data_IF_010304106296
#
_entry.id   IF_010304106296
#
_cell.length_a   1.000
_cell.length_b   1.000
_cell.length_c   1.000
_cell.angle_alpha   90.00
_cell.angle_beta   90.00
_cell.angle_gamma   90.00
#
_symmetry.space_group_name_H-M   'P 1'
#
loop_
_entity.id
_entity.type
_entity.pdbx_description
1 polymer ?
#
# COMPACT_ATOMS: atom_id res chain seq x y z
N UNK A 1 -2.85 -18.25 14.98
CA UNK A 1 -4.14 -16.82 14.43
C UNK A 1 -3.91 -16.04 15.03
N UNK A 2 -3.85 -14.78 13.82
CA UNK A 2 -3.84 -13.24 13.88
C UNK A 2 -4.80 -12.73 13.60
N UNK A 3 -5.48 -11.58 14.42
CA UNK A 3 -6.48 -11.15 14.26
C UNK A 3 -5.79 -9.79 13.86
N UNK A 4 -6.50 -8.83 12.83
CA UNK A 4 -6.08 -7.17 12.21
C UNK A 4 -7.57 -6.69 12.06
N UNK A 5 -7.87 -5.67 12.77
CA UNK A 5 -9.19 -4.84 12.88
C UNK A 5 -8.26 -3.55 12.42
N UNK A 6 -9.22 -3.27 11.16
CA UNK A 6 -8.74 -1.46 10.46
C UNK A 6 -9.77 -1.21 9.94
N UNK A 7 -9.43 0.14 10.31
CA UNK A 7 -10.60 1.48 9.44
C UNK A 7 -9.93 1.29 7.88
N UNK A 8 -11.03 1.08 7.10
CA UNK A 8 -11.38 1.55 5.62
C UNK A 8 -11.86 2.61 4.76
N UNK A 9 -11.25 3.41 3.92
CA UNK A 9 -11.19 4.39 3.95
C UNK A 9 -11.84 4.09 2.55
N UNK A 10 -13.31 4.29 2.04
CA UNK A 10 -14.32 3.72 0.97
C UNK A 10 -13.31 4.68 -0.22
N UNK A 11 -13.60 4.31 -1.38
CA UNK A 11 -13.79 4.96 -2.67
C UNK A 11 -15.10 4.40 -3.45
N UNK A 12 -15.94 5.53 -3.70
CA UNK A 12 -17.19 5.30 -4.60
C UNK A 12 -16.97 5.64 -5.87
N UNK A 13 -17.57 4.30 -7.00
CA UNK A 13 -17.42 4.59 -8.12
C UNK A 13 -18.94 4.44 -8.58
N UNK A 14 -19.21 4.62 -9.78
CA UNK A 14 -20.37 5.00 -10.54
C UNK A 14 -20.37 4.09 -11.99
N UNK A 15 -21.10 2.90 -11.79
CA UNK A 15 -21.55 2.21 -13.02
C UNK A 15 -23.37 2.46 -13.38
N UNK A 16 -23.72 3.55 -14.17
CA UNK A 16 -24.79 3.38 -14.69
C UNK A 16 -25.68 4.23 -13.94
N UNK A 17 -26.69 3.67 -13.13
CA UNK A 17 -27.25 4.42 -12.24
C UNK A 17 -26.70 3.93 -10.67
N UNK A 18 -25.74 2.77 -10.54
CA UNK A 18 -25.74 2.29 -9.34
C UNK A 18 -24.19 2.90 -8.56
N UNK A 19 -24.53 3.16 -8.15
CA UNK A 19 -22.89 3.74 -6.86
C UNK A 19 -22.23 2.22 -6.31
N UNK A 20 -21.34 1.67 -6.33
CA UNK A 20 -20.30 0.82 -5.25
C UNK A 20 -19.59 1.23 -4.85
N UNK A 21 -19.45 0.58 -3.40
CA UNK A 21 -18.14 0.94 -2.55
C UNK A 21 -16.95 0.29 -2.96
N UNK A 22 -15.73 0.74 -3.58
CA UNK A 22 -14.74 -0.17 -3.23
C UNK A 22 -13.77 0.39 -1.92
N UNK A 23 -12.55 -1.03 -2.01
CA UNK A 23 -11.86 -0.74 -0.57
C UNK A 23 -10.81 -1.82 -0.96
N UNK A 24 -9.74 -1.03 -0.20
CA UNK A 24 -8.02 -1.84 -0.75
C UNK A 24 -8.14 -3.03 0.36
N UNK A 25 -7.35 -4.04 0.41
CA UNK A 25 -6.97 -4.65 1.43
C UNK A 25 -5.77 -4.55 2.23
N UNK A 26 -5.17 -5.75 2.86
CA UNK A 26 -4.21 -5.65 3.40
C UNK A 26 -2.85 -5.62 1.87
N UNK A 27 -1.81 -4.52 2.02
CA UNK A 27 -0.86 -5.08 1.29
C UNK A 27 -1.14 -4.01 -0.20
N UNK A 28 0.14 -3.95 -0.83
CA UNK A 28 0.08 -3.15 -2.22
C UNK A 28 0.27 -3.85 -3.20
N UNK A 29 -0.51 -3.26 -4.38
CA UNK A 29 -0.06 -4.20 -5.60
C UNK A 29 1.16 -3.60 -6.30
N UNK A 30 2.17 -4.65 -7.07
CA UNK A 30 2.52 -3.75 -7.28
C UNK A 30 2.66 -2.94 -8.78
N UNK A 31 2.79 -1.45 -8.76
CA UNK A 31 2.35 -0.88 -9.80
C UNK A 31 3.61 -0.12 -10.18
N UNK A 32 3.68 0.65 -11.14
CA UNK A 32 4.87 1.44 -11.82
C UNK A 32 6.32 1.01 -11.50
N UNK A 33 7.11 1.67 -10.02
CA UNK A 33 8.36 1.18 -9.85
C UNK A 33 8.09 0.28 -8.38
N UNK A 34 7.16 0.33 -8.17
CA UNK A 34 7.10 -0.36 -6.87
C UNK A 34 6.71 -1.84 -6.74
N UNK A 35 7.05 -1.86 -5.65
CA UNK A 35 7.28 -3.43 -5.04
C UNK A 35 5.94 -3.76 -4.33
N UNK A 36 5.38 -4.56 -4.51
CA UNK A 36 4.26 -5.48 -4.00
C UNK A 36 4.75 -5.21 -2.22
N UNK A 37 3.33 -5.43 -1.66
CA UNK A 37 3.46 -5.31 -0.16
C UNK A 37 3.42 -7.04 0.37
N UNK A 38 4.49 -7.81 0.73
CA UNK A 38 4.27 -8.98 1.08
C UNK A 38 3.29 -9.25 2.22
N UNK A 39 1.85 -9.91 2.17
CA UNK A 39 0.86 -9.96 3.18
C UNK A 39 0.37 -11.77 2.89
N UNK A 40 0.61 -12.46 4.03
CA UNK A 40 -0.44 -13.32 4.15
C UNK A 40 -1.77 -13.71 3.88
N UNK A 41 -1.72 -14.91 3.32
CA UNK A 41 -3.30 -15.16 2.89
C UNK A 41 -3.63 -14.99 4.01
N UNK A 42 -5.09 -14.44 3.69
CA UNK A 42 -6.46 -13.73 4.87
C UNK A 42 -7.94 -14.29 4.88
N UNK A 43 -8.44 -14.23 5.84
CA UNK A 43 -10.02 -14.29 5.62
C UNK A 43 -10.35 -12.93 5.99
N UNK A 44 -10.69 -12.07 5.08
CA UNK A 44 -11.57 -10.70 5.34
C UNK A 44 -13.11 -10.96 5.37
N UNK A 45 -13.54 -10.35 6.66
CA UNK A 45 -14.93 -9.42 6.90
C UNK A 45 -14.83 -7.81 7.26
N UNK A 46 -15.80 -7.31 6.57
CA UNK A 46 -16.33 -6.44 6.09
C UNK A 46 -17.48 -5.69 6.77
N UNK A 47 -17.46 -4.45 7.77
CA UNK A 47 -18.52 -3.90 8.28
C UNK A 47 -18.54 -2.12 7.14
N UNK A 48 -20.11 -1.89 7.49
CA UNK A 48 -20.41 -0.49 7.13
C UNK A 48 -21.28 -0.28 8.64
N UNK A 49 -20.71 0.70 9.29
CA UNK A 49 -21.47 1.27 10.28
C UNK A 49 -21.64 -0.04 11.74
N UNK A 50 -20.48 -0.95 11.61
CA UNK A 50 -20.89 -1.93 12.51
C UNK A 50 -21.56 -3.55 12.29
N UNK A 51 -22.31 -3.53 10.47
CA UNK A 51 -22.67 -4.10 10.39
C UNK A 51 -22.58 -5.07 9.27
N UNK A 52 -22.11 -5.99 9.41
CA UNK A 52 -21.53 -7.07 8.58
C UNK A 52 -22.13 -7.15 7.09
N UNK A 53 -21.24 -6.63 5.95
CA UNK A 53 -21.55 -6.54 4.83
C UNK A 53 -20.77 -6.82 3.57
N UNK A 54 -19.96 -8.52 4.34
CA UNK A 54 -18.92 -8.62 3.23
C UNK A 54 -19.56 -9.60 2.29
N UNK A 55 -20.58 -10.26 2.18
CA UNK A 55 -21.76 -10.78 1.06
C UNK A 55 -21.79 -9.61 -0.13
N UNK A 56 -21.64 -8.60 0.77
CA UNK A 56 -22.09 -7.52 -0.73
C UNK A 56 -21.30 -7.49 -1.85
N UNK A 57 -19.79 -7.84 -1.70
CA UNK A 57 -18.73 -8.20 -2.28
C UNK A 57 -19.50 -8.51 -3.67
N UNK A 58 -18.98 -7.84 -4.77
CA UNK A 58 -19.52 -8.07 -6.23
C UNK A 58 -18.28 -8.67 -7.41
N UNK A 59 -16.92 -7.84 -7.09
CA UNK A 59 -16.07 -7.65 -7.49
C UNK A 59 -14.87 -7.94 -6.61
N UNK A 60 -13.49 -8.39 -6.74
CA UNK A 60 -12.09 -8.62 -6.85
C UNK A 60 -11.24 -8.27 -7.81
N UNK A 61 -10.52 -7.81 -7.58
CA UNK A 61 -9.30 -7.50 -8.25
C UNK A 61 -7.79 -7.56 -7.50
N UNK A 62 -7.09 -8.27 -7.78
CA UNK A 62 -5.38 -8.32 -7.43
C UNK A 62 -4.33 -8.71 -8.27
N UNK A 63 -3.20 -9.02 -8.12
CA UNK A 63 -2.05 -9.04 -8.67
C UNK A 63 -1.53 -10.01 -8.42
N UNK A 64 -1.10 -11.43 -9.66
CA UNK A 64 -0.56 -12.54 -9.50
C UNK A 64 1.16 -12.10 -9.58
N UNK A 65 1.60 -11.92 -8.38
CA UNK A 65 3.17 -12.03 -8.75
C UNK A 65 3.82 -12.76 -7.89
N UNK A 66 3.63 -13.52 -7.06
CA UNK A 66 4.77 -14.99 -7.15
C UNK A 66 5.95 -14.80 -6.51
N UNK A 67 6.42 -15.71 -7.24
CA UNK A 67 8.11 -15.19 -7.53
C UNK A 67 8.25 -15.30 -8.93
N UNK A 68 7.39 -14.32 -10.24
CA UNK A 68 7.48 -13.99 -10.80
C UNK A 68 8.45 -12.32 -11.23
N UNK A 69 8.72 -12.06 -12.38
CA UNK A 69 9.13 -10.76 -12.53
C UNK A 69 7.92 -10.28 -13.34
N UNK A 70 7.83 -8.49 -13.46
CA UNK A 70 7.39 -8.55 -14.31
C UNK A 70 6.95 -8.68 -15.44
N UNK A 71 5.66 -8.91 -15.85
CA UNK A 71 5.35 -8.90 -17.59
C UNK A 71 5.86 -7.63 -18.25
N UNK A 72 5.04 -6.94 -17.94
CA UNK A 72 5.52 -5.85 -18.77
C UNK A 72 6.45 -4.81 -18.14
N UNK A 73 7.18 -3.68 -18.50
CA UNK A 73 7.77 -2.42 -18.46
C UNK A 73 6.58 -1.50 -17.49
N UNK A 74 7.64 -0.13 -16.90
CA UNK A 74 7.63 0.59 -16.14
C UNK A 74 6.33 1.70 -16.84
N UNK A 75 6.15 1.78 -18.02
CA UNK A 75 5.29 2.36 -18.60
C UNK A 75 3.51 2.01 -18.55
N UNK A 76 3.53 0.99 -17.81
CA UNK A 76 2.34 -0.01 -17.76
C UNK A 76 1.74 0.45 -16.25
N UNK A 77 0.78 0.94 -15.83
CA UNK A 77 0.29 0.77 -14.47
C UNK A 77 0.00 -0.42 -13.93
N UNK A 78 0.09 -1.50 -14.41
CA UNK A 78 0.36 -2.91 -14.09
C UNK A 78 0.95 -3.63 -14.49
N UNK A 79 2.06 -4.49 -13.86
CA UNK A 79 3.47 -4.83 -14.28
C UNK A 79 2.91 -6.24 -14.26
N UNK A 80 1.99 -6.62 -14.06
CA UNK A 80 1.69 -8.18 -13.37
C UNK A 80 0.18 -8.75 -14.10
N UNK A 81 0.37 -9.86 -14.38
CA UNK A 81 -1.29 -10.54 -14.80
C UNK A 81 -1.81 -10.10 -13.43
N UNK A 82 -3.10 -9.90 -13.83
CA UNK A 82 -4.41 -9.07 -13.07
C UNK A 82 -5.59 -10.30 -13.01
N UNK A 83 -5.94 -10.93 -11.40
CA UNK A 83 -7.40 -11.08 -11.66
C UNK A 83 -8.45 -10.29 -11.71
N UNK A 84 -9.64 -10.09 -12.44
CA UNK A 84 -10.75 -9.55 -12.51
C UNK A 84 -11.63 -10.68 -12.70
N UNK A 85 -12.31 -10.46 -11.14
CA UNK A 85 -13.32 -11.40 -11.61
C UNK A 85 -14.66 -11.41 -10.20
N UNK A 86 -15.23 -12.61 -9.69
CA UNK A 86 -16.31 -12.35 -8.60
C UNK A 86 -15.11 -13.04 -7.16
N UNK A 87 -15.63 -12.04 -6.23
CA UNK A 87 -14.97 -12.60 -4.86
C UNK A 87 -14.86 -13.86 -4.44
N UNK A 88 -14.18 -14.91 -4.26
CA UNK A 88 -14.17 -15.74 -3.39
C UNK A 88 -14.72 -15.85 -2.13
N UNK A 89 -15.30 -16.94 -1.19
CA UNK A 89 -15.54 -16.72 0.05
C UNK A 89 -15.65 -18.25 0.70
N UNK A 90 -14.85 -18.20 1.63
CA UNK A 90 -14.57 -19.02 2.62
C UNK A 90 -15.96 -19.58 3.22
N UNK A 91 -15.97 -21.15 3.70
CA UNK A 91 -17.48 -21.87 4.22
C UNK A 91 -17.91 -20.74 5.24
N UNK A 92 -17.16 -20.23 5.86
CA UNK A 92 -18.25 -19.13 7.09
C UNK A 92 -18.50 -18.23 6.69
N UNK A 93 -18.71 -17.50 5.24
CA UNK A 93 -19.20 -16.20 4.63
C UNK A 93 -17.83 -14.77 4.59
N UNK A 94 -16.68 -15.51 5.26
CA UNK A 94 -15.28 -14.85 4.81
C UNK A 94 -14.91 -14.57 3.78
N UNK A 95 -14.75 -12.95 3.03
CA UNK A 95 -13.56 -13.07 1.91
C UNK A 95 -12.43 -13.62 2.37
N UNK A 96 -12.45 -14.78 0.95
CA UNK A 96 -10.55 -15.48 0.92
C UNK A 96 -9.55 -14.29 -0.17
N UNK A 97 -8.82 -13.66 0.70
CA UNK A 97 -7.51 -12.76 0.41
C UNK A 97 -6.54 -13.41 0.48
N UNK A 98 -6.18 -13.23 -0.82
CA UNK A 98 -4.78 -14.08 -1.49
C UNK A 98 -3.87 -13.74 -0.96
N UNK A 99 -2.85 -14.48 -0.56
CA UNK A 99 -1.16 -13.89 -0.71
C UNK A 99 -0.80 -13.16 -1.63
N UNK A 100 0.14 -11.99 -1.06
CA UNK A 100 1.27 -11.20 -2.09
C UNK A 100 0.56 -10.78 -3.14
N UNK A 101 -0.74 -10.66 -2.87
CA UNK A 101 -1.33 -9.51 -4.33
C UNK A 101 -1.51 -7.80 -4.43
N UNK A 102 -1.48 -7.44 -3.38
CA UNK A 102 -2.24 -6.10 -2.89
C UNK A 102 -3.71 -6.97 -3.64
N UNK A 103 -5.12 -6.16 -2.87
CA UNK A 103 -6.41 -6.20 -3.52
C UNK A 103 -6.95 -5.06 -3.42
N UNK A 104 -8.05 -5.10 -3.99
CA UNK A 104 -9.35 -4.35 -4.32
C UNK A 104 -10.91 -5.28 -4.40
N UNK A 105 -11.53 -4.93 -3.31
CA UNK A 105 -12.51 -5.18 -3.50
C UNK A 105 -13.77 -3.95 -3.85
N UNK A 106 -14.81 -4.50 -4.48
CA UNK A 106 -15.91 -3.64 -5.17
C UNK A 106 -17.55 -3.85 -4.26
N UNK A 107 -17.85 -3.42 -3.57
CA UNK A 107 -19.51 -3.93 -2.72
C UNK A 107 -20.69 -3.14 -3.04
N UNK A 108 -21.54 -3.58 -3.77
CA UNK A 108 -22.82 -3.58 -4.10
C UNK A 108 -23.12 -2.31 -3.18
N UNK A 109 -23.81 -1.22 -3.53
CA UNK A 109 -24.33 0.12 -2.97
C UNK A 109 -23.09 1.19 -2.24
N UNK A 110 -24.04 2.16 -2.03
CA UNK A 110 -22.73 3.33 -1.18
C UNK A 110 -22.64 3.06 0.00
N UNK A 111 -21.35 2.40 0.67
CA UNK A 111 -21.42 2.03 2.05
C UNK A 111 -19.93 3.31 2.56
N UNK A 112 -20.48 3.87 3.65
CA UNK A 112 -19.49 4.74 4.78
C UNK A 112 -19.05 4.03 5.74
N UNK A 113 -18.31 4.75 6.59
CA UNK A 113 -17.65 4.15 8.09
C UNK A 113 -17.37 2.88 7.95
N UNK A 114 -16.49 2.40 6.97
CA UNK A 114 -16.14 1.00 6.74
C UNK A 114 -15.43 0.52 7.82
N UNK A 115 -15.30 -0.56 8.38
CA UNK A 115 -14.05 -1.21 9.05
C UNK A 115 -13.78 -2.77 8.77
N UNK A 116 -12.84 -3.21 9.10
CA UNK A 116 -12.44 -4.81 8.25
C UNK A 116 -12.12 -5.94 9.29
N UNK A 117 -12.17 -6.79 9.57
CA UNK A 117 -11.45 -7.59 10.25
C UNK A 117 -11.06 -8.93 9.58
N UNK A 118 -9.71 -8.81 9.35
CA UNK A 118 -8.41 -10.06 8.84
C UNK A 118 -7.96 -11.16 9.67
N UNK A 119 -8.35 -12.37 9.40
CA UNK A 119 -7.75 -13.23 10.27
C UNK A 119 -7.13 -14.28 9.35
N UNK A 120 -5.69 -14.47 9.78
CA UNK A 120 -4.55 -15.33 8.93
C UNK A 120 -3.92 -16.20 10.19
N UNK A 121 -2.95 -16.84 9.52
CA UNK A 121 -2.30 -18.01 10.36
C UNK A 121 -1.20 -17.62 10.40
N UNK A 122 -0.10 -16.90 11.06
CA UNK A 122 0.79 -16.35 11.69
C UNK A 122 1.58 -17.77 11.33
N UNK A 123 2.62 -17.86 10.42
CA UNK A 123 3.73 -18.67 10.15
C UNK A 123 4.91 -17.74 9.70
N UNK A 124 5.80 -16.86 10.71
CA UNK A 124 6.91 -15.43 10.43
C UNK A 124 7.74 -16.96 10.12
N UNK A 125 8.90 -16.71 8.69
CA UNK A 125 10.24 -17.04 8.59
C UNK A 125 10.96 -16.34 9.02
N UNK A 126 10.97 -15.33 9.54
CA UNK A 126 11.67 -13.65 9.89
C UNK A 126 11.43 -13.68 11.73
N UNK A 127 12.06 -13.03 12.01
CA UNK A 127 12.41 -12.31 13.47
C UNK A 127 12.55 -10.36 13.02
N UNK A 128 11.59 -9.86 14.04
CA UNK A 128 11.70 -8.46 13.87
C UNK A 128 12.28 -7.81 14.71
N UNK A 129 13.11 -7.45 14.90
CA UNK A 129 13.74 -6.04 16.10
C UNK A 129 13.54 -4.90 16.08
N UNK A 130 12.79 -4.08 16.49
CA UNK A 130 13.05 -2.58 16.76
C UNK A 130 13.89 -2.22 17.76
N UNK A 131 14.70 -1.39 16.71
CA UNK A 131 15.82 -1.22 17.09
C UNK A 131 15.77 0.63 17.92
N UNK A 132 14.70 1.24 17.43
CA UNK A 132 14.30 3.14 17.25
C UNK A 132 13.37 3.49 16.33
N UNK A 133 13.37 4.68 16.47
CA UNK A 133 13.00 5.68 15.97
C UNK A 133 13.46 6.78 15.97
N UNK A 134 12.76 7.37 14.95
CA UNK A 134 13.06 9.19 15.02
C UNK A 134 11.88 9.69 14.42
N UNK A 135 11.65 10.59 14.92
CA UNK A 135 10.18 11.88 14.72
C UNK A 135 10.30 12.86 14.03
N UNK A 136 9.76 13.69 12.84
CA UNK A 136 10.03 14.73 12.50
C UNK A 136 8.97 15.85 12.36
N UNK A 137 8.90 16.73 12.47
CA UNK A 137 7.71 17.96 11.91
C UNK A 137 7.89 18.24 10.76
N UNK A 138 6.42 18.15 9.84
CA UNK A 138 6.71 18.14 8.65
C UNK A 138 5.26 19.12 8.01
N UNK A 139 5.09 19.46 7.38
CA UNK A 139 4.28 20.74 6.81
C UNK A 139 3.52 20.32 5.11
N UNK A 140 2.55 21.39 5.09
CA UNK A 140 1.76 20.62 3.58
C UNK A 140 2.85 21.01 2.23
N UNK A 141 3.28 20.13 1.64
CA UNK A 141 4.16 20.08 0.24
C UNK A 141 3.10 21.72 -0.67
N UNK A 142 4.37 21.90 -1.05
CA UNK A 142 4.38 23.04 -2.17
C UNK A 142 5.11 22.66 -3.20
N UNK A 143 4.71 22.68 -4.52
CA UNK A 143 5.57 22.16 -5.34
C UNK A 143 5.06 22.40 -6.68
N UNK A 144 5.90 21.96 -7.77
CA UNK A 144 5.53 22.48 -8.94
C UNK A 144 5.07 21.10 -10.43
N UNK A 145 5.06 20.12 -9.19
CA UNK A 145 4.19 18.70 -9.21
C UNK A 145 2.82 18.60 -9.41
N UNK A 146 2.25 17.46 -10.27
CA UNK A 146 0.22 17.60 -10.34
C UNK A 146 -0.05 17.32 -9.11
N UNK A 147 -0.64 18.17 -8.76
CA UNK A 147 -1.99 17.61 -7.62
C UNK A 147 -3.39 17.09 -7.86
N UNK A 148 -3.77 16.91 -9.00
CA UNK A 148 -4.74 16.38 -9.50
C UNK A 148 -6.03 17.34 -9.33
N UNK A 149 -6.93 16.71 -8.41
CA UNK A 149 -8.17 17.61 -7.91
C UNK A 149 -7.88 18.60 -7.23
N UNK A 150 -6.68 19.49 -6.74
CA UNK A 150 -6.02 20.21 -5.72
C UNK A 150 -5.17 21.56 -6.59
N UNK A 151 -5.29 21.20 -8.00
CA UNK A 151 -4.17 22.01 -8.50
C UNK A 151 -4.37 23.77 -8.38
N UNK A 152 -5.67 24.08 -8.12
CA UNK A 152 -6.21 25.33 -7.96
C UNK A 152 -5.42 25.68 -6.43
N UNK A 153 -5.74 24.66 -5.36
CA UNK A 153 -5.27 25.03 -4.13
C UNK A 153 -3.48 25.01 -3.99
N UNK A 154 -2.67 23.91 -5.00
CA UNK A 154 -1.34 24.33 -5.00
C UNK A 154 -0.95 25.48 -5.38
N UNK A 155 -1.43 26.03 -6.35
CA UNK A 155 -1.33 27.50 -7.13
C UNK A 155 -1.13 28.51 -6.63
N UNK A 156 -2.04 28.41 -5.15
CA UNK A 156 -2.53 29.77 -4.96
C UNK A 156 -1.53 29.19 -3.51
N UNK A 157 -1.50 28.34 -3.13
CA UNK A 157 -0.31 28.25 -1.84
C UNK A 157 1.32 28.99 -2.39
N UNK A 158 1.49 28.04 -3.96
CA UNK A 158 2.76 28.38 -4.46
C UNK A 158 2.58 30.32 -4.91
N UNK A 159 1.86 30.53 -5.38
CA UNK A 159 1.64 32.33 -5.49
C UNK A 159 2.21 32.77 -4.45
N UNK A 160 1.33 32.13 -3.06
CA UNK A 160 1.38 33.41 -1.66
C UNK A 160 2.82 33.02 -0.78
N UNK A 161 3.15 31.28 -0.84
CA UNK A 161 4.27 31.36 -0.48
C UNK A 161 5.89 30.47 -0.73
N UNK A 162 6.07 30.58 -1.99
CA UNK A 162 6.61 29.34 -2.90
C UNK A 162 6.76 28.28 -2.72
N UNK A 163 7.61 28.08 -2.78
CA UNK A 163 7.93 26.34 -2.91
C UNK A 163 8.56 25.80 -1.30
N UNK A 164 7.90 24.50 -1.23
CA UNK A 164 8.25 24.02 0.03
C UNK A 164 8.38 22.41 0.00
N UNK A 165 9.54 22.01 0.02
CA UNK A 165 9.46 20.42 -0.03
C UNK A 165 10.75 20.52 1.09
N UNK A 166 10.11 20.15 2.46
CA UNK A 166 11.38 19.74 3.40
C UNK A 166 11.70 18.37 3.22
N UNK A 167 13.22 18.19 3.73
CA UNK A 167 13.84 17.27 3.40
C UNK A 167 15.18 16.92 4.71
N UNK A 168 15.03 15.56 5.16
CA UNK A 168 15.52 15.36 6.56
C UNK A 168 16.32 14.07 6.35
N UNK A 169 17.82 14.07 7.13
CA UNK A 169 19.02 13.42 7.10
C UNK A 169 18.71 12.62 8.21
N UNK A 170 18.29 11.29 7.59
CA UNK A 170 17.97 10.07 8.72
C UNK A 170 19.50 9.82 9.29
N UNK A 171 19.12 8.95 10.82
CA UNK A 171 20.44 8.46 12.04
C UNK A 171 19.94 7.83 12.07
N UNK A 172 19.87 5.77 11.31
CA UNK A 172 19.64 4.52 11.33
C UNK A 172 20.45 4.21 12.80
N UNK A 173 19.65 3.39 13.43
CA UNK A 173 20.91 2.73 14.59
C UNK A 173 21.64 1.74 14.08
N UNK A 174 22.86 1.77 15.15
CA UNK A 174 23.77 0.43 14.54
C UNK A 174 22.94 -0.80 14.40
N UNK A 175 23.15 -1.58 12.97
CA UNK A 175 22.33 -3.07 12.36
C UNK A 175 21.05 -2.54 12.20
N UNK A 176 20.52 -1.84 11.88
CA UNK A 176 18.69 -1.51 11.43
C UNK A 176 19.25 -2.12 9.74
N UNK A 177 18.24 -2.75 9.25
CA UNK A 177 18.37 -3.19 7.81
C UNK A 177 17.36 -2.53 7.15
N UNK A 178 15.72 -2.10 7.66
CA UNK A 178 14.75 -1.58 7.54
C UNK A 178 14.02 -0.76 7.90
N UNK A 179 13.36 0.01 7.81
CA UNK A 179 12.68 1.32 7.91
C UNK A 179 11.09 1.30 7.62
N UNK A 180 10.20 1.73 8.78
CA UNK A 180 8.77 2.33 8.41
C UNK A 180 8.55 3.47 8.24
N UNK A 181 8.01 4.35 7.85
CA UNK A 181 7.86 5.75 7.94
C UNK A 181 6.06 5.64 8.00
N UNK A 182 5.53 6.30 9.48
CA UNK A 182 4.26 6.68 9.48
C UNK A 182 3.88 7.64 9.78
N UNK A 183 2.87 8.28 9.72
CA UNK A 183 2.33 9.65 9.42
C UNK A 183 0.81 9.60 9.51
N UNK A 184 0.03 10.70 9.87
CA UNK A 184 -1.46 10.71 9.65
C UNK A 184 -1.74 10.34 8.73
N UNK A 185 -2.93 10.20 8.00
CA UNK A 185 -3.11 9.77 6.68
C UNK A 185 -4.36 11.58 5.81
N UNK A 186 -4.04 11.73 5.13
CA UNK A 186 -4.27 12.81 4.52
C UNK A 186 -5.99 13.07 3.98
N UNK A 187 -6.27 14.30 4.77
CA UNK A 187 -7.35 14.56 4.78
C UNK A 187 -8.31 14.48 3.33
N UNK A 188 -8.07 14.51 2.59
CA UNK A 188 -8.20 15.18 1.17
C UNK A 188 -7.66 14.51 0.66
N UNK A 189 -8.43 13.27 -1.08
CA UNK A 189 -7.73 12.89 -2.00
C UNK A 189 -7.56 13.29 -2.80
N UNK A 190 -6.14 14.18 -3.19
CA UNK A 190 -5.94 14.84 -4.46
C UNK A 190 -6.08 13.86 -5.72
N UNK A 191 -6.04 12.26 -5.79
CA UNK A 191 -6.15 11.89 -6.94
C UNK A 191 -7.08 10.27 -7.18
N UNK A 192 -8.51 11.02 -6.94
CA UNK A 192 -9.25 10.28 -6.97
C UNK A 192 -9.22 9.19 -8.38
N UNK A 193 -9.31 7.49 -8.14
CA UNK A 193 -9.27 6.90 -9.58
C UNK A 193 -10.80 7.21 -10.42
N UNK A 194 -11.61 7.65 -9.80
CA UNK A 194 -12.90 8.19 -10.53
C UNK A 194 -12.98 9.98 -10.34
N UNK A 195 -14.38 10.25 -11.50
CA UNK A 195 -14.33 11.51 -11.15
C UNK A 195 -15.42 12.04 -10.06
N UNK A 196 -15.72 10.96 -9.04
CA UNK A 196 -16.73 11.13 -8.37
C UNK A 196 -16.44 11.91 -7.40
N UNK A 197 -17.06 13.12 -6.86
CA UNK A 197 -16.89 14.52 -6.47
C UNK A 197 -16.51 13.92 -4.80
N UNK A 198 -17.30 12.83 -4.55
CA UNK A 198 -17.42 12.50 -2.96
C UNK A 198 -16.42 11.80 -2.31
N UNK A 199 -15.25 11.50 -3.52
CA UNK A 199 -14.19 10.63 -2.96
C UNK A 199 -13.16 11.98 -2.68
N UNK A 200 -13.39 13.29 -3.11
CA UNK A 200 -11.63 13.95 -2.85
C UNK A 200 -11.89 14.65 -1.21
N UNK A 201 -13.37 14.91 -0.88
CA UNK A 201 -13.30 14.95 0.95
C UNK A 201 -12.64 13.46 1.50
N UNK A 202 -12.60 12.45 0.73
CA UNK A 202 -12.33 11.19 1.73
C UNK A 202 -10.73 11.27 1.69
N UNK A 203 -10.45 10.69 3.36
CA UNK A 203 -9.05 10.52 3.35
C UNK A 203 -8.42 9.46 2.61
N UNK A 204 -7.13 10.23 1.84
CA UNK A 204 -6.14 9.30 0.84
C UNK A 204 -4.35 9.20 1.43
N UNK A 205 -3.94 8.52 0.99
CA UNK A 205 -2.63 8.11 1.29
C UNK A 205 -1.65 9.61 0.53
N UNK A 206 -0.52 9.57 1.46
CA UNK A 206 0.38 10.42 0.27
C UNK A 206 1.64 9.73 -0.05
N UNK A 207 2.72 10.55 -0.79
CA UNK A 207 4.12 9.94 -1.24
C UNK A 207 5.01 10.43 -0.45
N UNK A 208 6.17 9.82 -0.19
CA UNK A 208 7.57 9.94 0.53
C UNK A 208 8.16 9.37 -0.26
N UNK A 209 9.43 10.36 -0.36
CA UNK A 209 10.68 10.11 -1.02
C UNK A 209 11.63 9.70 -0.55
N UNK A 210 12.53 8.65 -0.65
CA UNK A 210 13.73 8.34 0.24
C UNK A 210 14.77 8.46 -0.53
N UNK A 211 15.70 8.93 -0.25
CA UNK A 211 16.63 8.93 -1.81
C UNK A 211 18.05 9.06 -1.38
N UNK A 212 18.76 9.64 -2.39
CA UNK A 212 20.26 10.13 -2.10
C UNK A 212 20.52 11.28 -2.91
N UNK A 213 20.92 12.17 -2.31
CA UNK A 213 21.37 13.81 -3.30
C UNK A 213 19.48 13.81 -3.82
N UNK A 214 19.55 13.79 -5.08
CA UNK A 214 18.59 13.63 -6.59
C UNK A 214 18.36 12.67 -6.69
N UNK A 215 18.75 11.41 -6.54
CA UNK A 215 18.48 10.03 -6.76
C UNK A 215 16.70 9.46 -5.75
N UNK A 216 15.87 9.68 -5.97
CA UNK A 216 14.60 9.35 -5.09
C UNK A 216 13.79 8.43 -5.55
N UNK A 217 13.29 7.33 -4.43
CA UNK A 217 12.43 6.57 -4.62
C UNK A 217 11.19 7.51 -4.26
N UNK A 218 10.21 7.43 -5.15
CA UNK A 218 8.90 7.57 -4.29
C UNK A 218 7.96 6.38 -3.81
N UNK A 219 7.52 6.43 -2.62
CA UNK A 219 6.83 5.46 -2.53
C UNK A 219 5.38 5.75 -2.16
N UNK A 220 4.53 5.68 -2.65
CA UNK A 220 3.18 5.72 -2.68
C UNK A 220 2.60 4.76 -1.34
N UNK A 221 2.42 5.59 -0.65
CA UNK A 221 1.82 5.09 1.14
C UNK A 221 0.60 4.38 0.94
N UNK A 222 0.53 3.88 -0.40
CA UNK A 222 -0.99 3.07 -0.31
C UNK A 222 -0.92 1.56 0.20
N UNK A 223 -0.06 1.18 0.90
CA UNK A 223 0.05 0.71 2.67
C UNK A 223 1.36 0.78 2.70
N UNK A 224 1.21 1.31 4.13
CA UNK A 224 2.42 0.84 4.81
C UNK A 224 3.59 -0.27 5.04
N UNK A 225 4.29 -0.11 4.50
CA UNK A 225 5.42 -1.06 4.69
C UNK A 225 6.90 -0.90 5.13
N UNK A 226 7.26 -1.46 5.23
CA UNK A 226 9.02 -1.80 6.04
C UNK A 226 9.94 -1.73 4.59
N UNK A 227 10.45 -0.51 4.26
CA UNK A 227 11.48 -0.81 3.52
C UNK A 227 13.03 -0.91 3.68
N UNK A 228 13.76 -1.79 2.72
CA UNK A 228 15.30 -2.10 2.86
C UNK A 228 16.17 -0.73 3.14
N UNK A 229 16.97 -0.58 4.23
CA UNK A 229 17.28 1.38 4.08
C UNK A 229 18.43 0.78 3.26
N UNK A 230 19.59 -0.31 2.76
CA UNK A 230 20.43 -0.06 1.68
C UNK A 230 20.24 -0.83 0.73
N UNK A 231 19.46 -0.56 0.41
CA UNK A 231 19.29 -0.98 -1.19
C UNK A 231 17.67 -0.62 -2.18
N UNK A 232 17.61 0.52 -2.43
CA UNK A 232 16.06 1.11 -3.34
C UNK A 232 16.53 1.43 -4.92
N UNK A 233 16.17 1.24 -5.88
CA UNK A 233 15.70 1.68 -6.61
C UNK A 233 15.12 2.89 -6.96
N UNK A 234 15.41 4.05 -8.15
CA UNK A 234 14.94 5.09 -8.38
C UNK A 234 13.77 5.06 -9.03
N UNK A 235 13.02 6.19 -8.76
CA UNK A 235 11.62 6.25 -9.75
C UNK A 235 12.06 6.02 -11.14
N UNK A 236 10.84 5.70 -12.12
CA UNK A 236 11.00 4.91 -13.33
C UNK A 236 11.22 6.05 -14.51
N UNK A 237 10.42 7.19 -13.95
CA UNK A 237 11.03 8.42 -14.82
C UNK A 237 12.39 9.02 -14.29
N UNK A 238 12.97 8.72 -13.49
CA UNK A 238 14.50 8.85 -13.49
C UNK A 238 15.49 8.38 -13.78
N UNK A 239 15.18 7.08 -14.73
CA UNK A 239 15.81 6.11 -14.95
C UNK A 239 15.37 5.43 -16.43
N UNK A 240 16.70 4.32 -17.26
CA UNK A 240 16.15 4.10 -18.44
C UNK A 240 16.95 2.84 -18.76
N UNK A 241 16.56 1.98 -19.84
CA UNK A 241 17.67 0.63 -19.95
C UNK A 241 16.41 -0.24 -19.54
N UNK A 242 16.68 -1.73 -19.67
CA UNK A 242 16.15 -3.01 -19.35
C UNK A 242 15.48 -2.89 -17.65
N UNK A 243 16.69 -1.99 -16.95
CA UNK A 243 16.61 -2.18 -15.28
C UNK A 243 16.92 -1.09 -14.78
N UNK A 244 15.84 -0.30 -13.60
CA UNK A 244 15.48 0.95 -12.88
C UNK A 244 17.23 0.63 -12.35
N UNK A 245 17.90 2.42 -12.03
CA UNK A 245 18.32 2.72 -11.12
C UNK A 245 18.83 2.60 -9.79
N UNK A 246 19.84 1.71 -9.37
CA UNK A 246 20.11 1.24 -7.93
C UNK A 246 20.64 2.38 -6.88
N UNK A 247 20.47 2.22 -6.02
CA UNK A 247 20.92 3.39 -4.29
C UNK A 247 21.29 2.33 -3.58
N UNK A 248 22.13 2.40 -3.11
CA UNK A 248 22.44 1.64 -1.53
C UNK A 248 22.26 2.37 0.12
N UNK A 249 22.32 3.68 -0.22
CA UNK A 249 22.64 4.83 1.24
C UNK A 249 21.26 5.77 1.11
N UNK A 250 20.42 5.20 0.98
CA UNK A 250 18.89 5.84 1.48
C UNK A 250 19.04 6.65 3.02
N UNK A 251 19.57 7.86 2.83
CA UNK A 251 20.12 8.56 4.14
C UNK A 251 18.93 9.77 4.08
N UNK A 252 18.48 10.27 3.28
CA UNK A 252 17.55 11.55 3.13
C UNK A 252 15.92 10.70 2.95
N UNK A 253 15.05 11.73 3.95
CA UNK A 253 13.59 11.25 3.50
C UNK A 253 13.24 12.77 3.46
N UNK A 254 12.57 13.06 1.90
CA UNK A 254 11.75 14.07 1.82
C UNK A 254 9.87 13.80 2.18
N UNK A 255 9.51 14.47 2.95
CA UNK A 255 8.38 14.75 3.29
C UNK A 255 6.94 14.44 2.48
N UNK A 256 6.34 13.65 2.88
CA UNK A 256 4.98 13.19 1.96
C UNK A 256 4.45 14.26 1.35
N UNK A 257 3.87 14.48 -0.16
CA UNK A 257 3.23 14.92 -0.77
C UNK A 257 1.82 15.30 0.03
N UNK A 258 1.71 16.27 0.89
CA UNK A 258 0.50 16.66 1.63
C UNK A 258 0.34 18.00 1.31
N UNK A 259 -1.13 18.07 0.20
CA UNK A 259 -1.24 19.37 -0.10
C UNK A 259 -2.02 20.01 1.27
N UNK A 260 -2.69 19.40 1.94
CA UNK A 260 -3.75 19.52 3.34
C UNK A 260 -3.25 18.89 4.53
N UNK A 261 -2.64 19.52 5.23
CA UNK A 261 -2.04 19.05 6.71
C UNK A 261 -3.54 18.35 7.23
N UNK A 262 -3.19 17.16 8.24
CA UNK A 262 -4.14 16.57 9.01
C UNK A 262 -4.54 17.86 10.02
N UNK A 263 -6.21 17.58 10.26
CA UNK A 263 -6.87 18.46 11.02
C UNK A 263 -7.34 19.63 10.18
N UNK A 264 -6.84 20.27 8.87
CA UNK A 264 -7.48 20.84 8.26
C UNK A 264 -9.12 20.04 7.18
N UNK A 265 -9.77 20.64 7.54
CA UNK A 265 -11.05 19.54 7.09
C UNK A 265 -11.12 20.41 5.39
N UNK A 266 -11.38 19.24 4.52
CA UNK A 266 -11.77 19.91 2.90
C UNK A 266 -12.76 21.19 3.08
N UNK A 267 -12.01 22.11 1.98
CA UNK A 267 -12.96 23.31 1.44
C UNK A 267 -13.42 23.31 0.45
N UNK A 268 -14.96 23.44 -0.19
CA UNK A 268 -14.57 23.50 -2.10
C UNK A 268 -13.64 24.12 -2.58
N UNK A 269 -13.00 25.43 -1.84
CA UNK A 269 -12.09 26.10 -2.84
C UNK A 269 -11.07 25.57 -2.96
N UNK A 270 -10.72 24.78 -2.02
CA UNK A 270 -9.29 23.89 -2.44
C UNK A 270 -9.19 23.51 -3.83
N UNK A 271 -9.88 22.93 -4.25
CA UNK A 271 -10.82 22.08 -5.71
C UNK A 271 -11.00 23.47 -6.88
N UNK A 272 -11.66 24.43 -6.05
CA UNK A 272 -12.49 25.51 -7.31
C UNK A 272 -11.04 26.44 -7.49
N UNK A 273 -10.25 26.98 -6.55
CA UNK A 273 -9.76 27.45 -6.45
C UNK A 273 -10.53 29.12 -5.37
N UNK A 274 -9.90 30.01 -5.33
CA UNK A 274 -10.76 31.73 -4.47
C UNK A 274 -10.22 30.67 -2.61
N UNK A 275 -9.66 30.03 -2.27
CA UNK A 275 -9.33 30.44 -1.17
C UNK A 275 -9.33 31.44 -0.37
N UNK A 276 -9.30 31.68 1.10
CA UNK A 276 -9.72 33.04 1.63
C UNK A 276 -7.57 33.20 2.90
N UNK A 277 -7.05 33.66 2.64
CA UNK A 277 -6.12 33.99 3.02
C UNK A 277 -5.88 33.18 4.63
N UNK A 278 -7.15 33.33 5.68
CA UNK A 278 -7.28 32.54 6.57
C UNK A 278 -6.77 30.54 6.59
N UNK A 279 -7.63 30.69 5.68
CA UNK A 279 -7.53 28.75 5.26
C UNK A 279 -5.97 28.59 4.41
N UNK A 280 -5.48 29.81 3.89
CA UNK A 280 -4.15 29.25 2.73
C UNK A 280 -3.41 29.06 4.21
N UNK A 281 -3.44 30.13 4.35
CA UNK A 281 -2.34 30.55 6.38
C UNK A 281 -2.26 28.98 7.40
N UNK A 282 -3.80 28.61 7.48
CA UNK A 282 -3.68 27.84 8.40
C UNK A 282 -3.78 26.09 7.42
N UNK A 283 -3.31 26.29 6.06
CA UNK A 283 -2.73 24.90 5.35
C UNK A 283 -1.16 25.18 5.71
N UNK A 284 -0.99 26.32 5.39
CA UNK A 284 0.99 27.00 5.49
C UNK A 284 1.35 26.50 7.02
N UNK A 285 0.76 27.01 7.84
CA UNK A 285 1.13 27.01 9.35
C UNK A 285 0.66 25.71 10.36
N UNK A 286 -0.16 25.10 9.80
CA UNK A 286 -0.35 23.23 10.31
C UNK A 286 0.84 22.20 10.11
N UNK A 287 1.44 22.09 11.45
CA UNK A 287 2.64 21.44 11.44
C UNK A 287 1.89 19.94 11.79
N UNK A 288 2.73 18.69 10.87
CA UNK A 288 2.43 17.32 11.16
C UNK A 288 3.30 16.80 11.75
N UNK A 289 3.26 15.12 12.38
CA UNK A 289 4.25 14.49 12.79
C UNK A 289 4.47 13.30 12.03
N UNK A 290 5.93 12.97 11.32
CA UNK A 290 5.83 11.45 10.69
C UNK A 290 7.11 11.08 11.54
N UNK A 291 7.16 9.27 11.82
CA UNK A 291 7.72 8.99 12.98
C UNK A 291 8.19 7.87 11.89
N UNK A 292 9.90 8.23 11.45
CA UNK A 292 10.66 6.03 10.96
C UNK A 292 10.92 5.24 12.41
N UNK A 293 10.33 4.19 11.87
CA UNK A 293 10.60 3.26 12.86
C UNK A 293 11.80 2.07 12.16
N UNK A 294 12.87 1.79 12.53
CA UNK A 294 14.19 1.27 12.36
C UNK A 294 14.17 -0.30 12.59
N UNK A 295 14.56 -1.52 12.04
CA UNK A 295 13.94 -2.32 12.13
C UNK A 295 15.71 -3.48 12.08
N UNK A 296 15.62 -4.42 12.53
CA UNK A 296 16.88 -5.25 12.01
C UNK A 296 15.57 -6.59 12.02
N UNK A 297 15.48 -7.56 10.63
CA UNK A 297 15.06 -8.41 10.20
C UNK A 297 16.17 -9.50 10.14
N UNK A 298 15.50 -10.54 10.59
CA UNK A 298 16.39 -11.96 10.67
C UNK A 298 15.99 -13.67 10.19
N UNK A 299 15.80 -13.39 9.12
CA UNK A 299 15.63 -14.91 8.96
C UNK A 299 15.74 -16.00 10.11
N UNK A 300 14.29 -16.82 10.52
CA UNK A 300 14.55 -17.88 11.29
C UNK A 300 13.82 -19.19 10.60
N UNK A 301 13.70 -19.49 9.17
CA UNK A 301 13.27 -20.38 8.79
C UNK A 301 14.73 -20.84 7.69
N UNK A 302 14.35 -22.16 6.94
CA UNK A 302 14.74 -22.61 6.13
C UNK A 302 13.81 -22.98 5.09
N UNK A 303 14.25 -23.05 3.30
CA UNK A 303 12.88 -22.83 2.48
C UNK A 303 12.95 -22.10 1.65
N UNK A 304 13.82 -20.88 2.07
CA UNK A 304 13.65 -19.63 1.06
C UNK A 304 13.93 -19.60 0.20
N UNK A 305 13.92 -19.52 -1.41
CA UNK A 305 14.13 -19.15 -2.37
C UNK A 305 14.96 -17.98 -2.56
N UNK A 306 16.35 -17.56 -2.85
CA UNK A 306 16.83 -16.47 -3.12
C UNK A 306 16.81 -16.07 -4.73
N UNK A 307 16.11 -14.68 -4.42
CA UNK A 307 15.97 -14.09 -5.89
C UNK A 307 16.63 -13.09 -6.43
N UNK A 308 17.18 -12.79 -6.98
CA UNK A 308 17.97 -11.51 -8.05
C UNK A 308 16.71 -10.40 -8.20
N UNK A 309 17.06 -9.35 -7.24
CA UNK A 309 15.71 -7.92 -7.42
C UNK A 309 16.59 -7.23 -8.48
N UNK A 310 15.63 -6.91 -9.49
CA UNK A 310 15.57 -5.69 -10.27
C UNK A 310 14.51 -5.13 -10.79
N UNK A 311 13.79 -4.26 -10.58
CA UNK A 311 12.57 -4.08 -11.19
C UNK A 311 13.45 -2.90 -12.28
N UNK A 312 12.52 -3.01 -13.22
CA UNK A 312 12.72 -3.65 -14.87
C UNK A 312 12.64 -2.24 -15.31
N UNK A 313 13.09 -1.37 -16.35
CA UNK A 313 13.39 -0.43 -16.79
C UNK A 313 12.22 -0.01 -18.22
N UNK A 314 11.84 1.03 -18.99
CA UNK A 314 11.71 1.39 -19.94
C UNK A 314 12.04 0.57 -21.07
N UNK A 315 12.92 -0.09 -21.22
CA UNK A 315 13.43 -1.08 -22.22
C UNK A 315 13.00 -2.61 -21.99
N UNK A 316 12.99 -2.89 -21.35
CA UNK A 316 12.49 -3.96 -20.75
C UNK A 316 11.10 -4.79 -21.64
N UNK A 317 11.24 -6.04 -22.18
CA UNK A 317 10.67 -6.62 -22.91
C UNK A 317 9.84 -7.80 -22.70
N UNK A 318 9.50 -8.00 -21.39
CA UNK A 318 9.21 -9.58 -20.58
C UNK A 318 10.12 -10.86 -20.54
N UNK A 319 9.72 -11.21 -20.57
CA UNK A 319 9.82 -12.81 -21.02
C UNK A 319 8.60 -13.44 -21.69
N UNK A 320 9.00 -13.32 -23.27
CA UNK A 320 7.40 -13.35 -23.57
C UNK A 320 6.85 -14.90 -22.85
N UNK A 321 6.42 -14.72 -22.37
CA UNK A 321 5.27 -16.20 -21.41
C UNK A 321 4.56 -16.63 -23.16
N UNK A 322 4.98 -17.79 -23.43
CA UNK A 322 4.16 -18.47 -23.96
C UNK A 322 2.49 -18.85 -23.18
N UNK A 323 1.83 -18.07 -23.23
CA UNK A 323 0.50 -18.32 -21.91
C UNK A 323 -0.73 -19.42 -22.70
N UNK A 324 -0.47 -20.65 -22.02
CA UNK A 324 -1.36 -21.32 -23.04
C UNK A 324 -2.65 -20.97 -22.18
N UNK A 325 -3.33 -20.25 -23.37
CA UNK A 325 -4.51 -20.09 -23.45
C UNK A 325 -5.52 -20.02 -22.16
N UNK A 326 -5.37 -19.01 -21.09
CA UNK A 326 -6.69 -18.89 -20.24
C UNK A 326 -7.10 -17.53 -20.65
N UNK A 327 -8.23 -18.10 -21.42
CA UNK A 327 -9.56 -17.06 -22.14
C UNK A 327 -9.69 -15.89 -21.58
N UNK A 328 -9.76 -14.73 -22.51
CA UNK A 328 -10.03 -13.46 -22.16
C UNK A 328 -11.30 -12.94 -22.26
N UNK A 329 -12.36 -13.53 -21.53
CA UNK A 329 -13.76 -13.51 -21.94
C UNK A 329 -14.77 -12.79 -20.88
N UNK A 330 -13.92 -11.79 -20.13
CA UNK A 330 -14.58 -10.63 -18.56
C UNK A 330 -15.27 -10.22 -18.95
N UNK A 331 -15.56 -9.74 -20.03
CA UNK A 331 -16.07 -8.22 -20.62
C UNK A 331 -17.69 -8.38 -20.48
N UNK A 332 -18.02 -9.68 -20.47
CA UNK A 332 -19.99 -9.70 -21.11
C UNK A 332 -20.43 -10.19 -19.64
N UNK A 333 -20.02 -10.32 -18.45
CA UNK A 333 -21.00 -10.91 -17.45
C UNK A 333 -21.61 -10.09 -16.69
N UNK A 334 -21.20 -8.52 -17.17
CA UNK A 334 -21.99 -7.15 -16.22
C UNK A 334 -23.12 -7.68 -16.22
N UNK A 335 -24.26 -7.95 -17.27
CA UNK A 335 -25.62 -8.10 -17.37
C UNK A 335 -26.35 -8.90 -16.72
N UNK A 336 -25.78 -10.35 -16.07
CA UNK A 336 -26.42 -11.40 -16.20
C UNK A 336 -26.50 -11.16 -14.18
N UNK A 337 -25.32 -10.31 -13.81
CA UNK A 337 -25.21 -10.37 -12.51
C UNK A 337 -26.66 -9.46 -11.60
N UNK A 338 -27.07 -8.65 -12.21
CA UNK A 338 -28.33 -7.81 -11.82
C UNK A 338 -29.46 -8.46 -11.80
N UNK A 339 -29.51 -10.19 -12.46
CA UNK A 339 -30.49 -10.39 -11.82
C UNK A 339 -30.85 -11.54 -10.62
N UNK A 340 -29.36 -11.97 -10.42
CA UNK A 340 -28.97 -12.65 -8.92
C UNK A 340 -28.88 -12.35 -7.63
N UNK A 341 -29.37 -10.66 -7.97
CA UNK A 341 -28.89 -9.79 -6.19
C UNK A 341 -30.49 -9.65 -5.86
N UNK A 342 -31.77 -10.05 -6.70
CA UNK A 342 -32.91 -9.73 -5.80
C UNK A 342 -33.54 -10.92 -4.53
N UNK A 343 -32.30 -12.45 -4.54
CA UNK A 343 -33.70 -13.13 -3.74
C UNK A 343 -32.91 -13.26 -2.26
N UNK A 344 -31.85 -12.84 -1.70
CA UNK A 344 -30.78 -12.80 -1.07
C UNK A 344 -31.17 -11.64 0.76
N UNK A 345 -32.07 -11.28 0.49
CA UNK A 345 -32.12 -10.19 1.65
C UNK A 345 -32.90 -10.10 2.90
N UNK A 346 -33.77 -11.39 3.25
CA UNK A 346 -34.36 -11.65 4.08
C UNK A 346 -33.88 -12.10 5.70
N UNK A 347 -32.62 -12.33 6.05
CA UNK A 347 -32.38 -13.07 7.09
C UNK A 347 -30.93 -12.99 8.06
N UNK A 348 -30.63 -11.76 7.97
CA UNK A 348 -29.41 -11.26 8.59
C UNK A 348 -29.40 -10.02 9.79
N UNK A 349 -30.59 -10.21 10.70
CA UNK A 349 -30.67 -8.96 11.88
C UNK A 349 -30.45 -9.30 13.12
N UNK A 350 -29.95 -10.53 13.86
CA UNK A 350 -29.03 -10.68 14.69
C UNK A 350 -28.25 -11.58 15.31
N UNK A 351 -26.77 -10.28 15.65
CA UNK A 351 -26.10 -10.72 16.79
C UNK A 351 -25.21 -9.65 16.53
N UNK A 352 -25.26 -8.46 17.69
CA UNK A 352 -24.27 -7.40 18.17
C UNK A 352 -24.08 -7.37 19.46
N UNK A 353 -23.07 -7.73 19.88
CA UNK A 353 -22.06 -6.97 20.97
C UNK A 353 -20.78 -7.40 20.91
N UNK A 354 -19.67 -6.17 20.97
CA UNK A 354 -19.27 -5.65 22.20
C UNK A 354 -17.67 -6.21 22.55
N UNK A 355 -16.25 -5.72 22.20
CA UNK A 355 -15.29 -5.47 23.65
C UNK A 355 -14.10 -4.42 21.98
N UNK A 356 -13.58 -3.42 22.32
CA UNK A 356 -12.76 -3.21 23.31
C UNK A 356 -11.17 -3.08 22.68
N UNK A 357 -10.60 -2.07 22.38
CA UNK A 357 -9.46 -2.15 21.39
C UNK A 357 -8.17 -1.18 22.12
N UNK A 358 -6.84 -2.53 22.10
CA UNK A 358 -5.60 -2.23 22.45
C UNK A 358 -4.90 -2.15 20.64
N UNK A 359 -4.18 -1.02 20.42
CA UNK A 359 -3.73 -0.27 19.46
C UNK A 359 -2.30 -1.18 18.89
N UNK A 360 -2.21 -2.15 17.98
CA UNK A 360 -0.51 -2.67 17.33
C UNK A 360 -0.35 -2.27 15.61
N UNK A 361 1.09 -1.79 16.11
CA UNK A 361 1.48 -1.67 14.44
C UNK A 361 1.88 -2.96 13.72
N UNK A 362 1.27 -3.14 12.63
CA UNK A 362 1.60 -4.68 11.56
C UNK A 362 2.35 -3.67 10.42
N UNK A 363 3.74 -4.61 10.59
CA UNK A 363 4.36 -4.29 9.08
C UNK A 363 3.75 -5.66 8.15
N UNK A 364 4.17 -5.45 6.88
CA UNK A 364 3.89 -6.53 6.23
C UNK A 364 4.58 -7.90 6.98
N UNK A 365 3.69 -8.69 7.61
CA UNK A 365 3.47 -9.46 8.71
C UNK A 365 4.49 -10.06 9.13
N UNK A 366 4.88 -9.71 10.51
CA UNK A 366 5.03 -10.78 11.32
C UNK A 366 4.92 -10.63 13.25
N UNK A 367 4.43 -11.64 13.82
CA UNK A 367 3.92 -11.31 15.19
C UNK A 367 5.43 -11.98 15.92
N UNK A 368 5.65 -10.67 17.07
CA UNK A 368 6.99 -11.77 18.13
C UNK A 368 5.81 -12.31 18.97
N UNK A 369 5.92 -13.33 19.06
CA UNK A 369 5.57 -14.44 20.52
C UNK A 369 7.43 -14.04 21.14
N UNK A 370 7.22 -13.00 22.14
CA UNK A 370 8.26 -13.14 23.21
C UNK A 370 8.54 -14.49 23.61
N UNK A 371 9.25 -15.39 22.94
CA UNK A 371 9.28 -16.82 23.42
C UNK A 371 11.03 -16.48 24.66
N UNK A 372 11.04 -17.01 25.36
CA UNK A 372 12.07 -16.85 26.38
C UNK A 372 13.29 -18.32 26.22
N UNK A 373 12.52 -19.37 25.41
CA UNK A 373 13.00 -20.44 25.15
C UNK A 373 13.83 -20.70 23.73
N UNK A 374 15.59 -20.88 23.67
CA UNK A 374 16.21 -21.14 22.58
C UNK A 374 15.46 -21.97 21.83
N UNK A 375 14.66 -21.76 20.42
CA UNK A 375 14.52 -22.75 19.56
C UNK A 375 16.14 -22.92 18.74
N UNK A 376 16.25 -24.40 18.70
CA UNK A 376 17.66 -24.38 17.43
C UNK A 376 17.50 -24.00 16.22
N UNK A 377 18.25 -22.87 15.94
CA UNK A 377 18.36 -22.09 14.74
C UNK A 377 18.67 -22.91 13.39
N UNK A 378 17.75 -22.96 12.65
CA UNK A 378 17.98 -24.05 11.22
C UNK A 378 19.32 -23.16 10.69
N UNK A 379 20.16 -24.27 10.15
CA UNK A 379 20.76 -24.15 8.92
C UNK A 379 20.43 -23.04 7.99
N UNK A 380 20.54 -21.71 8.38
CA UNK A 380 19.94 -20.45 7.09
C UNK A 380 21.30 -20.63 5.90
N UNK A 381 21.10 -20.63 4.99
CA UNK A 381 21.78 -20.67 4.01
C UNK A 381 22.93 -18.95 4.20
N UNK A 382 24.31 -18.91 4.03
CA UNK A 382 24.22 -17.47 4.77
C UNK A 382 24.28 -16.36 3.51
N UNK A 383 24.28 -15.21 3.67
CA UNK A 383 23.74 -14.50 2.79
C UNK A 383 25.03 -14.16 1.87
N UNK A 384 24.66 -14.74 0.48
CA UNK A 384 26.11 -14.61 -0.68
C UNK A 384 25.52 -13.85 -1.51
N UNK A 385 25.90 -12.28 -1.58
CA UNK A 385 25.83 -11.30 -2.58
C UNK A 385 26.72 -11.13 -3.62
N UNK A 386 27.16 -12.56 -4.32
CA UNK A 386 27.20 -12.53 -5.61
C UNK A 386 25.77 -12.59 -6.22
N UNK A 387 25.60 -11.73 -7.72
CA UNK A 387 24.53 -11.68 -8.48
C UNK A 387 23.34 -10.55 -7.70
N UNK A 388 23.81 -10.00 -7.00
CA UNK A 388 23.14 -8.64 -6.26
C UNK A 388 22.67 -7.55 -6.29
N UNK A 389 21.53 -6.77 -6.25
CA UNK A 389 20.69 -6.95 -5.02
C UNK A 389 20.06 -7.71 -4.81
N UNK A 390 19.65 -8.95 -3.74
CA UNK A 390 18.72 -10.12 -4.02
C UNK A 390 17.45 -10.42 -2.55
N UNK A 391 16.76 -10.57 -2.70
CA UNK A 391 15.99 -11.04 -2.18
C UNK A 391 15.41 -12.48 -1.50
N UNK A 392 15.21 -12.89 -0.05
CA UNK A 392 14.57 -14.05 0.03
C UNK A 392 13.33 -13.97 0.02
N UNK A 393 12.62 -15.05 -0.67
CA UNK A 393 11.18 -15.28 -1.23
C UNK A 393 11.04 -16.51 -0.40
N UNK A 394 9.69 -16.85 0.20
CA UNK A 394 9.31 -17.99 0.20
C UNK A 394 8.59 -18.71 -1.07
N UNK A 395 7.62 -19.83 -0.40
CA UNK A 395 7.51 -20.70 -1.81
C UNK A 395 6.00 -20.29 -2.24
N UNK A 396 5.61 -19.04 -1.86
CA UNK A 396 4.42 -18.66 -2.48
C UNK A 396 4.53 -16.64 -2.94
N UNK A 397 5.99 -16.06 -2.65
CA UNK A 397 6.67 -15.37 -3.11
C UNK A 397 6.52 -14.01 -1.92
N UNK A 398 6.19 -14.39 -1.12
CA UNK A 398 6.49 -13.44 -0.17
C UNK A 398 7.87 -13.04 -0.04
N UNK A 399 8.69 -11.75 -0.60
CA UNK A 399 9.79 -11.31 0.21
C UNK A 399 9.95 -10.84 1.45
N UNK A 400 10.76 -11.71 2.42
CA UNK A 400 10.98 -12.06 3.78
C UNK A 400 12.31 -10.84 4.10
N UNK A 401 13.48 -10.97 3.39
CA UNK A 401 15.12 -10.58 3.50
C UNK A 401 15.17 -9.75 2.49
N UNK A 402 16.53 -9.15 2.71
CA UNK A 402 17.07 -8.37 1.39
C UNK A 402 18.24 -8.77 1.70
N UNK A 403 19.26 -8.68 0.70
CA UNK A 403 20.48 -9.08 0.80
C UNK A 403 21.50 -7.63 -0.14
N UNK A 404 22.26 -6.68 0.44
CA UNK A 404 22.57 -5.40 0.21
C UNK A 404 23.49 -6.14 -0.83
N UNK A 405 23.56 -5.08 -2.29
CA UNK A 405 24.84 -5.03 -3.08
C UNK A 405 26.19 -5.00 -2.12
N UNK A 406 27.20 -5.57 -2.72
CA UNK A 406 28.32 -5.41 -1.96
C UNK A 406 29.55 -4.07 -2.34
#
# INVERSE_FOLDING_TARGET
TVTINVKLTPRYLTFGADVMTRVGCLGQMGVYDEWMGAVQASHMRVFAGGNEITSKAVYAEYAYAGQKKPDEDVSNYFRYDMYKGNPTFAGNGALEVPANMGCTYVFSGRHANLTATFTMQDSSPIQVEPLGNETFTFHSYIGVGNAGQLDSLREQMQRRFGSRHEKFSLSPPAGADYFLVTYPPTPVEPYPDTMEEDNVPLAASGTYRIGREDNTLSVDHTASMAMPLHGQWQDADQSGGDFLNFFSDGTRLAAPEYFVPAGVGYNPCMRSGGCSDAVLDQIFNTGMKMTIHYYRITRTADGLTRIPLRQVGTSWKGLAVQSAGVQRDAMSHAAELVDAMQTTQVQVEAARKKRGRDEVVFLPIVRYPVQPTPVPTPQIPPDDASGCPCGWFDSIGRMFDFIPPQ
#
